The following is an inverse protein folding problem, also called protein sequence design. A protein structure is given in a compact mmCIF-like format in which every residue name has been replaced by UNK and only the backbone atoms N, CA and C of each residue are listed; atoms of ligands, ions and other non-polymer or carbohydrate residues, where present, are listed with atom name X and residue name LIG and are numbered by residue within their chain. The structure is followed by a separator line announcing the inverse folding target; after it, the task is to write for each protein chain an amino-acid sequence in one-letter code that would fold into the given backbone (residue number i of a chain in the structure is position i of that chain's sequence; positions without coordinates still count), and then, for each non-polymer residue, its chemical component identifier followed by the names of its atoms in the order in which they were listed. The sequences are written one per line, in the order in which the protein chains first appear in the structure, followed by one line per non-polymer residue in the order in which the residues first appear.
data_IF_998011333061
#
_entry.id   IF_998011333061
#
_cell.length_a   1.000
_cell.length_b   1.000
_cell.length_c   1.000
_cell.angle_alpha   90.00
_cell.angle_beta   90.00
_cell.angle_gamma   90.00
#
_symmetry.space_group_name_H-M   'P 1'
#
loop_
_entity.id
_entity.type
_entity.pdbx_description
1 polymer ?
#
# COMPACT_ATOMS: atom_id res chain seq x y z
N UNK A 1 -7.42 -1.69 18.46
CA UNK A 1 -7.13 -0.92 17.81
C UNK A 1 -8.14 -1.16 16.43
N UNK A 2 -9.16 -0.85 15.52
CA UNK A 2 -9.49 -1.19 14.39
C UNK A 2 -8.47 -0.87 13.01
N UNK A 3 -7.58 -1.75 12.29
CA UNK A 3 -6.77 -1.34 11.28
C UNK A 3 -7.66 -2.20 9.76
N UNK A 4 -7.99 -1.21 8.97
CA UNK A 4 -8.32 -1.42 7.36
C UNK A 4 -7.80 -0.59 6.24
N UNK A 5 -7.66 -1.74 5.50
CA UNK A 5 -7.95 -1.37 4.26
C UNK A 5 -8.80 -0.99 3.60
N UNK A 6 -8.59 0.60 2.64
CA UNK A 6 -9.04 1.27 1.96
C UNK A 6 -9.20 1.18 0.71
N UNK A 7 -9.63 0.63 -0.44
CA UNK A 7 -9.09 0.52 -1.65
C UNK A 7 -10.36 1.38 -1.93
N UNK A 8 -8.62 1.77 -3.08
CA UNK A 8 -8.84 3.45 -3.86
C UNK A 8 -9.41 2.81 -5.21
N UNK A 9 -8.63 1.51 -5.66
CA UNK A 9 -9.10 1.30 -7.06
C UNK A 9 -7.63 0.28 -7.77
N UNK A 10 -8.09 0.47 -8.82
CA UNK A 10 -7.07 -0.11 -9.78
C UNK A 10 -5.74 0.27 -11.19
N UNK A 11 -7.10 1.92 -11.25
CA UNK A 11 -6.90 2.48 -12.64
C UNK A 11 -6.14 3.85 -12.50
N UNK A 12 -5.78 4.66 -13.05
CA UNK A 12 -4.98 6.03 -13.35
C UNK A 12 -6.37 7.28 -12.89
N UNK A 13 -6.69 7.27 -12.75
CA UNK A 13 -8.36 8.01 -11.86
C UNK A 13 -7.65 7.52 -10.44
N UNK A 14 -7.78 6.74 -10.13
CA UNK A 14 -6.95 6.30 -8.40
C UNK A 14 -5.59 6.95 -8.31
N UNK A 15 -5.17 6.90 -9.32
CA UNK A 15 -3.39 7.41 -9.00
C UNK A 15 -3.24 9.41 -8.49
N UNK A 16 -4.33 9.80 -8.89
CA UNK A 16 -4.61 11.23 -8.66
C UNK A 16 -5.01 11.43 -7.18
N UNK A 17 -6.09 10.47 -6.88
CA UNK A 17 -6.46 10.24 -5.35
C UNK A 17 -5.21 9.87 -4.51
N UNK A 18 -4.86 8.68 -5.00
CA UNK A 18 -3.43 8.13 -4.25
C UNK A 18 -2.47 10.14 -4.05
N UNK A 19 -2.03 10.70 -5.03
CA UNK A 19 -1.63 11.61 -4.75
C UNK A 19 -2.20 12.79 -4.24
N UNK A 20 -3.25 13.06 -4.08
CA UNK A 20 -4.23 14.01 -3.20
C UNK A 20 -4.33 13.27 -2.15
N UNK A 21 -4.30 12.08 -1.37
CA UNK A 21 -4.17 11.66 0.11
C UNK A 21 -2.26 11.79 0.62
N UNK A 22 -1.55 12.15 -0.57
CA UNK A 22 -0.36 12.04 -0.12
C UNK A 22 -0.29 13.66 0.06
N UNK A 23 -0.21 14.31 -0.72
CA UNK A 23 -0.16 15.97 -0.52
C UNK A 23 -0.92 16.63 0.81
N UNK A 24 -2.34 16.17 1.01
CA UNK A 24 -3.19 16.65 2.02
C UNK A 24 -3.17 15.88 3.23
N UNK A 25 -2.09 14.64 3.40
CA UNK A 25 -2.27 13.46 4.81
C UNK A 25 -0.47 13.61 5.11
N UNK A 26 0.60 14.56 4.38
CA UNK A 26 1.74 13.47 4.61
C UNK A 26 2.32 13.60 5.67
N UNK A 27 1.75 14.28 6.93
CA UNK A 27 1.85 14.31 8.01
C UNK A 27 1.83 13.33 8.95
N UNK A 28 0.68 12.89 8.64
CA UNK A 28 0.21 11.66 8.98
C UNK A 28 0.50 10.22 8.20
N UNK A 29 0.87 10.40 7.25
CA UNK A 29 1.77 9.05 6.39
C UNK A 29 2.64 8.87 7.49
N UNK A 30 2.44 7.25 8.05
CA UNK A 30 4.00 6.40 8.29
C UNK A 30 4.76 6.08 7.17
N UNK A 31 4.05 5.19 5.94
CA UNK A 31 5.08 4.80 5.01
C UNK A 31 4.35 4.61 4.14
N UNK A 32 4.67 4.51 2.50
CA UNK A 32 4.32 4.20 1.42
C UNK A 32 4.73 2.64 1.63
N UNK A 33 3.90 1.70 0.64
CA UNK A 33 4.48 0.52 0.86
C UNK A 33 3.85 -0.35 -0.38
N UNK A 34 4.88 -0.88 -1.19
CA UNK A 34 4.49 -1.89 -2.54
C UNK A 34 4.55 -3.22 -1.90
N UNK A 35 3.27 -3.85 -2.14
CA UNK A 35 3.07 -5.00 -2.69
C UNK A 35 3.56 -5.79 -3.71
N UNK A 36 4.35 -6.57 -4.00
CA UNK A 36 4.61 -7.03 -4.82
C UNK A 36 4.93 -8.74 -5.64
N UNK A 37 3.90 -8.78 -6.38
CA UNK A 37 3.84 -10.46 -6.68
C UNK A 37 4.43 -11.02 -7.86
N UNK A 38 5.78 -11.09 -7.54
CA UNK A 38 6.69 -11.48 -8.55
C UNK A 38 6.47 -12.82 -9.22
N UNK A 39 5.74 -14.05 -8.26
CA UNK A 39 5.56 -15.38 -8.50
C UNK A 39 4.20 -15.48 -9.15
N UNK A 40 3.46 -14.58 -8.79
CA UNK A 40 2.03 -14.85 -9.37
C UNK A 40 2.28 -14.84 -11.73
N UNK A 41 1.34 -15.12 -11.89
CA UNK A 41 1.28 -15.29 -13.43
C UNK A 41 1.03 -13.60 -13.86
N UNK A 42 0.49 -12.86 -13.03
CA UNK A 42 0.20 -11.58 -14.08
C UNK A 42 1.27 -10.30 -13.75
N UNK A 43 2.22 -10.98 -12.32
CA UNK A 43 3.50 -9.99 -12.35
C UNK A 43 3.30 -8.92 -11.72
N UNK A 44 2.44 -8.25 -11.04
CA UNK A 44 1.71 -6.90 -10.63
C UNK A 44 2.60 -6.43 -9.33
N UNK A 45 2.16 -5.31 -8.82
CA UNK A 45 2.38 -4.37 -7.66
C UNK A 45 1.10 -4.11 -7.31
N UNK A 46 0.63 -4.03 -6.17
CA UNK A 46 -0.15 -3.20 -5.10
C UNK A 46 0.47 -1.98 -5.08
N UNK A 47 -0.08 -0.51 -4.52
CA UNK A 47 1.12 0.31 -3.31
C UNK A 47 0.01 0.91 -2.17
N UNK A 48 -0.13 0.16 -0.91
CA UNK A 48 -0.96 1.29 -0.37
C UNK A 48 -0.32 2.18 0.84
N UNK A 49 -0.74 3.34 0.99
CA UNK A 49 -0.29 3.98 2.67
C UNK A 49 -0.75 4.07 3.69
N UNK A 50 0.11 3.86 3.97
CA UNK A 50 -0.09 2.98 5.74
C UNK A 50 -0.18 4.79 6.43
N UNK A 51 -1.08 5.02 7.12
CA UNK A 51 -1.79 5.89 8.19
C UNK A 51 -1.07 5.76 9.08
N UNK A 52 -0.58 6.60 10.43
CA UNK A 52 -0.16 6.66 11.37
C UNK A 52 -1.70 6.53 12.09
N UNK A 53 -2.08 5.67 13.26
CA UNK A 53 -3.25 5.60 13.90
C UNK A 53 -3.78 6.89 14.81
N UNK A 54 -5.17 6.96 14.46
CA UNK A 54 -5.94 8.40 14.51
C UNK A 54 -5.85 8.59 16.20
N UNK A 55 -5.96 9.61 16.66
CA UNK A 55 -5.53 10.45 17.61
C UNK A 55 -5.91 9.55 18.78
N UNK A 56 -7.54 8.83 18.93
CA UNK A 56 -7.65 8.44 19.70
C UNK A 56 -6.96 6.67 20.06
N UNK A 57 -6.78 6.65 19.17
CA UNK A 57 -5.68 5.05 18.14
C UNK A 57 -7.09 3.97 18.30
N UNK A 58 -8.29 4.68 17.75
CA UNK A 58 -9.39 3.86 17.31
C UNK A 58 -9.21 3.03 16.09
N UNK A 59 -8.77 3.61 14.88
CA UNK A 59 -8.97 3.79 13.96
C UNK A 59 -7.02 3.67 12.94
N UNK A 60 -6.75 2.69 12.15
CA UNK A 60 -5.79 3.07 11.24
C UNK A 60 -5.73 2.77 9.70
N UNK A 61 -6.33 3.59 9.21
CA UNK A 61 -6.70 3.27 7.68
C UNK A 61 -4.97 2.95 7.10
N UNK A 62 -5.29 2.19 5.71
CA UNK A 62 -4.06 1.60 4.98
C UNK A 62 -5.04 1.91 3.63
N UNK A 63 -4.78 2.99 2.64
CA UNK A 63 -5.14 3.18 1.52
C UNK A 63 -4.36 2.55 1.02
N UNK A 64 -4.97 1.55 -0.82
CA UNK A 64 -4.44 0.94 -1.38
C UNK A 64 -4.64 0.83 -2.59
N UNK A 65 -4.30 0.32 -3.98
CA UNK A 65 -4.18 0.42 -4.94
C UNK A 65 -3.83 -0.61 -4.98
N UNK A 66 -5.23 -2.35 -5.85
CA UNK A 66 -4.75 -3.26 -5.96
C UNK A 66 -4.26 -3.72 -7.31
N UNK A 67 -3.09 -4.38 -8.00
CA UNK A 67 -2.62 -4.53 -8.90
C UNK A 67 -2.12 -3.31 -9.42
N UNK A 68 -1.51 -2.18 -9.36
CA UNK A 68 -1.68 -0.53 -9.83
C UNK A 68 -0.85 -0.76 -10.50
N UNK A 69 0.61 -1.34 -11.18
CA UNK A 69 1.50 -1.42 -12.29
C UNK A 69 1.72 -3.10 -12.01
N UNK A 70 2.64 -3.24 -13.43
CA UNK A 70 3.43 -4.12 -13.49
C UNK A 70 4.89 -4.04 -12.13
N UNK A 71 5.08 -5.15 -11.80
CA UNK A 71 5.86 -5.50 -11.48
C UNK A 71 7.59 -4.85 -11.69
N UNK A 72 8.27 -3.42 -10.89
CA UNK A 72 8.91 -2.84 -11.38
C UNK A 72 10.51 -3.78 -11.50
N UNK A 73 10.77 -4.89 -11.26
CA UNK A 73 12.17 -4.87 -11.07
C UNK A 73 12.20 -6.60 -12.72
N UNK A 74 13.20 -6.53 -12.97
CA UNK A 74 14.42 -5.23 -12.68
C UNK A 74 14.21 -4.05 -13.50
N UNK A 75 13.41 -3.87 -14.75
CA UNK A 75 13.08 -2.21 -15.23
C UNK A 75 11.78 -1.69 -14.78
N UNK A 76 11.91 -1.04 -14.21
CA UNK A 76 11.14 0.23 -13.55
C UNK A 76 10.18 0.76 -14.75
N UNK A 77 9.41 1.23 -13.97
CA UNK A 77 8.15 1.53 -15.19
C UNK A 77 7.38 2.89 -14.43
N UNK A 78 6.73 3.54 -15.32
CA UNK A 78 6.40 5.23 -14.95
C UNK A 78 5.46 5.18 -14.14
N UNK A 79 4.73 4.53 -13.53
CA UNK A 79 3.45 4.65 -12.65
C UNK A 79 4.29 4.49 -11.40
N UNK A 80 5.29 3.25 -11.18
CA UNK A 80 6.03 3.22 -9.91
C UNK A 80 7.34 4.29 -9.71
N UNK A 81 7.64 4.77 -10.98
CA UNK A 81 8.33 6.04 -10.58
C UNK A 81 7.84 7.69 -10.19
N UNK A 82 6.61 7.48 -10.74
CA UNK A 82 5.51 8.24 -10.36
C UNK A 82 5.19 8.59 -8.53
N UNK A 83 4.37 7.49 -8.60
CA UNK A 83 4.08 7.26 -7.31
C UNK A 83 5.31 7.84 -6.16
N UNK A 84 6.72 7.19 -6.62
CA UNK A 84 7.97 7.40 -5.76
C UNK A 84 8.06 8.95 -5.82
N UNK A 85 7.98 9.80 -6.65
CA UNK A 85 8.25 11.03 -6.89
C UNK A 85 7.18 12.23 -6.53
N UNK A 86 5.94 11.54 -5.96
CA UNK A 86 4.83 11.85 -4.74
C UNK A 86 5.17 11.83 -3.53
N UNK A 87 5.95 11.10 -3.07
CA UNK A 87 6.26 10.92 -2.00
C UNK A 87 7.44 11.54 -1.54
N UNK A 88 8.62 11.88 -2.37
CA UNK A 88 9.89 12.75 -2.40
C UNK A 88 9.67 14.09 -1.65
N UNK A 89 8.94 14.96 -2.00
CA UNK A 89 8.86 16.25 -1.09
C UNK A 89 8.62 15.89 0.19
N UNK A 90 7.30 15.53 0.72
CA UNK A 90 7.32 15.29 1.70
C UNK A 90 8.33 14.44 2.62
N UNK A 91 9.36 13.95 2.62
CA UNK A 91 10.18 12.81 2.98
C UNK A 91 9.59 11.74 3.97
N UNK A 92 8.70 10.78 3.06
CA UNK A 92 7.58 9.85 3.42
C UNK A 92 8.64 8.44 3.01
N UNK A 93 9.20 7.61 4.21
CA UNK A 93 10.12 6.34 3.76
C UNK A 93 8.73 5.34 2.79
N UNK A 94 9.12 5.19 2.02
CA UNK A 94 8.93 4.04 0.47
C UNK A 94 9.51 3.13 0.97
N UNK A 95 8.46 1.77 1.11
CA UNK A 95 9.38 0.09 0.83
C UNK A 95 8.71 -0.67 0.56
N UNK A 96 9.28 -2.01 -0.07
CA UNK A 96 8.23 -2.74 -0.82
C UNK A 96 8.54 -4.21 -0.26
N UNK A 97 8.10 -4.76 -0.67
CA UNK A 97 8.26 -6.59 0.15
C UNK A 97 7.43 -7.11 -1.29
N UNK A 98 8.03 -8.53 -1.21
CA UNK A 98 7.22 -9.76 -2.14
C UNK A 98 5.88 -10.40 -1.05
N UNK A 99 5.05 -10.48 -1.57
CA UNK A 99 3.64 -11.23 -1.30
C UNK A 99 2.84 -11.93 -2.42
N UNK A 100 2.10 -12.94 -1.39
CA UNK A 100 1.18 -13.44 -2.63
C UNK A 100 0.27 -12.31 -3.58
N UNK A 101 0.12 -12.92 -4.51
CA UNK A 101 -1.36 -12.03 -5.43
C UNK A 101 -2.78 -12.27 -4.78
N UNK A 102 -3.46 -11.23 -5.05
CA UNK A 102 -4.70 -11.31 -4.58
C UNK A 102 -5.45 -12.46 -4.84
N UNK A 103 -5.16 -12.73 -6.22
CA UNK A 103 -5.92 -13.85 -7.12
C UNK A 103 -5.65 -15.21 -6.20
N UNK A 104 -4.61 -15.50 -4.99
CA UNK A 104 -4.28 -16.43 -4.48
C UNK A 104 -5.16 -16.97 -3.40
N UNK A 105 -5.97 -15.92 -3.07
CA UNK A 105 -7.32 -15.61 -2.21
C UNK A 105 -8.59 -15.53 -2.53
N UNK A 106 -9.48 -16.15 -1.77
CA UNK A 106 -11.53 -16.46 -2.81
C UNK A 106 -11.70 -14.68 -2.47
N UNK A 107 -11.23 -14.71 -1.30
CA UNK A 107 -11.84 -13.08 -0.84
C UNK A 107 -10.73 -12.28 -0.59
N UNK A 108 -11.00 -10.57 -1.06
CA UNK A 108 -10.34 -9.70 -0.70
C UNK A 108 -10.07 -9.68 0.97
N UNK A 109 -11.08 -9.91 1.59
CA UNK A 109 -11.03 -9.84 3.12
C UNK A 109 -9.35 -10.58 3.54
N UNK A 110 -8.79 -12.02 3.36
CA UNK A 110 -8.40 -12.78 3.95
C UNK A 110 -7.37 -12.34 3.24
N UNK A 111 -7.12 -11.57 1.76
CA UNK A 111 -5.88 -11.43 1.41
C UNK A 111 -5.78 -9.99 2.14
N UNK A 112 -6.56 -9.19 2.38
CA UNK A 112 -6.22 -7.92 3.45
C UNK A 112 -5.78 -8.29 4.96
N UNK A 113 -6.52 -9.45 5.31
CA UNK A 113 -5.80 -10.31 6.55
C UNK A 113 -4.70 -10.69 6.42
N UNK A 114 -4.10 -11.55 5.62
CA UNK A 114 -2.59 -11.76 4.92
C UNK A 114 -1.60 -10.44 5.02
N UNK A 115 -2.09 -9.29 4.24
CA UNK A 115 -1.26 -8.35 4.26
C UNK A 115 -1.21 -7.71 5.27
N UNK A 116 -2.20 -7.63 6.54
CA UNK A 116 -2.12 -6.85 7.83
C UNK A 116 -0.96 -7.69 8.48
N UNK A 117 -0.82 -9.37 8.72
CA UNK A 117 -0.27 -9.97 9.14
C UNK A 117 1.24 -10.13 8.77
N UNK A 118 1.54 -9.44 7.33
CA UNK A 118 2.79 -8.98 6.80
C UNK A 118 3.21 -7.91 7.30
N UNK A 119 2.35 -6.75 7.23
CA UNK A 119 2.88 -5.50 7.81
C UNK A 119 3.20 -5.73 9.04
N UNK A 120 2.78 -6.31 10.40
CA UNK A 120 3.11 -6.25 11.28
C UNK A 120 4.67 -7.40 11.53
N UNK A 121 4.46 -8.54 10.92
CA UNK A 121 6.00 -9.23 11.17
C UNK A 121 7.28 -7.66 11.14
N UNK A 122 6.70 -7.30 9.82
CA UNK A 122 7.98 -6.16 9.52
C UNK A 122 7.89 -5.03 10.53
N UNK A 123 7.07 -4.94 11.44
CA UNK A 123 7.07 -4.37 12.31
C UNK A 123 6.44 -2.41 11.83
N UNK A 124 5.78 -2.67 10.65
CA UNK A 124 5.14 -1.55 9.92
C UNK A 124 4.04 -1.09 10.11
N UNK A 125 3.24 -1.86 10.89
CA UNK A 125 1.71 -1.14 12.44
C UNK A 125 1.88 -1.59 13.00
N UNK A 126 1.18 -1.10 14.11
CA UNK A 126 0.97 -1.36 15.57
C UNK A 126 0.65 -3.17 15.89
N UNK A 127 0.69 -3.99 16.83
CA UNK A 127 0.41 -5.07 17.06
C UNK A 127 -1.12 -5.18 16.99
N UNK A 128 -1.53 -6.23 17.44
CA UNK A 128 -2.97 -6.51 17.51
C UNK A 128 -3.14 -5.83 19.02
N UNK A 129 -4.07 -5.13 19.77
CA UNK A 129 -4.17 -4.54 20.94
C UNK A 129 -5.73 -5.70 21.17
#
# INVERSE_FOLDING_TARGET
MQQSFIVLGHGLTDLYEFQALIDYNHERIAKIVFFHTPKSKKQRSSVAIIMNPTRHRKFQAMYIMLDAMPYPYPKSNKKYELIQSFAMPYNIEIVGIDVHAPDDYPELDLYFNYLKSVLRLQRWIPPLE
#
